data_IF_384328742453
#
_entry.id   IF_384328742453
#
_cell.length_a   1.000
_cell.length_b   1.000
_cell.length_c   1.000
_cell.angle_alpha   90.00
_cell.angle_beta   90.00
_cell.angle_gamma   90.00
#
_symmetry.space_group_name_H-M   'P 1'
#
loop_
_entity.id
_entity.type
_entity.pdbx_description
1 polymer ?
#
# COMPACT_ATOMS: atom_id res chain seq x y z
N UNK A 1 -5.97 -2.67 12.87
CA UNK A 1 -4.93 -2.24 11.84
C UNK A 1 -5.15 -0.91 11.47
N UNK A 2 -4.43 0.47 11.45
CA UNK A 2 -5.00 1.41 11.35
C UNK A 2 -3.83 1.20 9.29
N UNK A 3 -4.35 2.14 8.67
CA UNK A 3 -3.51 2.66 7.57
C UNK A 3 -2.18 2.77 7.95
N UNK A 4 -2.15 4.26 8.76
CA UNK A 4 -0.93 4.27 9.08
C UNK A 4 0.21 3.04 9.46
N UNK A 5 -0.04 2.36 10.39
CA UNK A 5 0.42 0.75 10.42
C UNK A 5 0.75 0.17 9.42
N UNK A 6 -0.06 0.03 8.28
CA UNK A 6 -0.03 -0.63 7.04
C UNK A 6 1.38 0.15 6.30
N UNK A 7 1.43 1.50 6.60
CA UNK A 7 2.17 2.18 5.62
C UNK A 7 4.02 2.38 6.38
N UNK A 8 4.02 2.13 7.46
CA UNK A 8 5.02 2.18 8.42
C UNK A 8 5.92 0.84 8.23
N UNK A 9 4.62 -0.13 8.08
CA UNK A 9 5.12 -1.64 7.77
C UNK A 9 6.04 -1.78 6.46
N UNK A 10 5.30 -1.15 5.28
CA UNK A 10 5.99 -1.35 4.14
C UNK A 10 6.77 -0.63 3.69
N UNK A 11 7.09 0.97 4.68
CA UNK A 11 8.06 1.40 4.28
C UNK A 11 9.23 0.71 4.92
N UNK A 12 8.96 0.53 6.29
CA UNK A 12 10.51 -0.50 7.36
C UNK A 12 10.89 -1.78 6.40
N UNK A 13 9.71 -2.13 5.77
CA UNK A 13 10.32 -3.81 5.01
C UNK A 13 11.08 -3.55 3.67
N UNK A 14 10.28 -2.04 3.09
CA UNK A 14 10.70 -2.05 0.93
C UNK A 14 11.63 -1.22 1.25
N UNK A 15 11.75 -0.50 1.98
CA UNK A 15 12.79 1.33 2.17
C UNK A 15 11.97 2.17 1.31
N UNK A 16 11.19 1.77 0.64
CA UNK A 16 9.93 2.77 -0.08
C UNK A 16 10.11 3.84 0.92
N UNK A 17 10.13 5.53 -0.12
CA UNK A 17 10.40 7.22 0.71
C UNK A 17 8.33 6.55 0.96
N UNK A 18 7.48 7.48 1.86
CA UNK A 18 6.29 7.47 1.82
C UNK A 18 5.60 8.25 0.86
N UNK A 19 6.33 8.85 0.13
CA UNK A 19 6.02 9.84 -1.00
C UNK A 19 5.88 8.66 -2.33
N UNK A 20 7.16 7.90 -2.56
CA UNK A 20 6.64 6.85 -3.98
C UNK A 20 5.34 5.39 -3.10
N UNK A 21 5.47 5.62 -1.56
CA UNK A 21 4.30 4.33 -1.93
C UNK A 21 2.58 5.11 -2.29
N UNK A 22 2.43 5.91 -1.80
CA UNK A 22 1.63 6.95 -2.05
C UNK A 22 1.45 7.44 -3.77
N UNK A 23 2.40 7.48 -4.26
CA UNK A 23 2.69 7.75 -6.46
C UNK A 23 1.72 6.30 -6.86
N UNK A 24 2.87 4.92 -6.49
CA UNK A 24 2.10 3.60 -6.25
C UNK A 24 0.76 3.11 -6.15
N UNK A 25 0.05 3.92 -4.69
CA UNK A 25 -0.87 3.52 -4.25
C UNK A 25 -2.07 4.58 -5.33
N UNK A 26 -1.69 5.63 -6.10
CA UNK A 26 -2.57 6.63 -6.68
C UNK A 26 -2.66 5.92 -8.15
N UNK A 27 -0.86 5.43 -8.38
CA UNK A 27 -1.33 4.58 -9.90
C UNK A 27 -2.30 3.53 -9.84
N UNK A 28 -2.47 2.78 -8.55
CA UNK A 28 -2.95 1.43 -9.05
C UNK A 28 -4.49 2.23 -9.14
N UNK A 29 -5.04 2.72 -8.45
CA UNK A 29 -6.16 3.37 -7.88
C UNK A 29 -6.68 4.28 -9.89
N UNK A 30 -5.95 4.91 -10.09
CA UNK A 30 -6.23 5.38 -11.75
C UNK A 30 -6.27 3.95 -12.29
N UNK A 31 -5.28 3.12 -12.23
CA UNK A 31 -5.83 1.55 -13.22
C UNK A 31 -7.08 0.64 -12.90
N UNK A 32 -7.81 1.05 -11.97
CA UNK A 32 -8.58 0.71 -11.74
C UNK A 32 -10.19 1.47 -11.42
N UNK A 33 -10.06 2.88 -12.28
CA UNK A 33 -10.60 3.82 -13.07
C UNK A 33 -11.41 4.54 -11.25
N UNK A 34 -10.33 4.83 -9.90
CA UNK A 34 -11.05 5.00 -9.00
C UNK A 34 -11.91 4.11 -8.12
N UNK A 35 -12.24 2.60 -8.77
CA UNK A 35 -13.31 1.84 -7.99
C UNK A 35 -12.69 1.30 -6.84
N UNK A 36 -11.13 0.98 -6.42
CA UNK A 36 -10.71 0.92 -5.55
C UNK A 36 -10.13 2.02 -4.05
N UNK A 37 -10.94 1.67 -2.79
CA UNK A 37 -10.64 2.65 -1.85
C UNK A 37 -9.01 2.78 -1.63
N UNK A 38 -8.64 3.53 -1.31
CA UNK A 38 -6.95 3.50 -0.66
C UNK A 38 -6.48 2.48 -0.18
N UNK A 39 -7.11 1.54 1.24
CA UNK A 39 -7.11 0.74 1.98
C UNK A 39 -6.54 -0.58 0.60
N UNK A 40 -7.86 -1.22 -0.19
CA UNK A 40 -7.36 -2.08 -0.87
C UNK A 40 -6.14 -2.02 -1.89
N UNK A 41 -5.71 -0.69 -2.48
CA UNK A 41 -5.36 -0.03 -3.00
C UNK A 41 -3.49 -0.72 -2.38
N UNK A 42 -3.52 0.06 -1.18
CA UNK A 42 -2.29 -0.27 -0.40
C UNK A 42 -2.17 -1.85 -0.09
N UNK A 43 -3.04 -2.84 -0.01
CA UNK A 43 -3.12 -3.62 -0.13
C UNK A 43 -2.44 -4.94 -1.36
N UNK A 44 -3.28 -4.72 -2.00
CA UNK A 44 -2.62 -4.85 -3.52
C UNK A 44 -0.86 -4.38 -3.41
N UNK A 45 -0.63 -3.78 -3.00
CA UNK A 45 0.73 -2.91 -2.87
C UNK A 45 1.92 -3.63 -2.39
N UNK A 46 1.36 -3.91 -0.94
CA UNK A 46 2.10 -5.05 -0.32
C UNK A 46 2.15 -6.45 -0.65
N UNK A 47 1.25 -6.97 -0.97
CA UNK A 47 1.21 -7.75 -1.49
C UNK A 47 2.49 -8.38 -2.77
N UNK A 48 1.86 -7.14 -3.61
CA UNK A 48 2.90 -7.08 -4.77
C UNK A 48 4.84 -6.58 -4.29
N UNK A 49 4.90 -6.18 -3.28
CA UNK A 49 5.97 -6.12 -2.64
C UNK A 49 6.60 -7.58 -1.90
N UNK A 50 5.51 -8.33 -1.16
CA UNK A 50 5.77 -8.90 -0.59
C UNK A 50 6.49 -9.34 1.07
N UNK A 51 4.89 -7.87 1.58
CA UNK A 51 5.21 -7.33 2.49
C UNK A 51 4.10 -8.11 2.99
N UNK A 52 4.43 -8.80 4.31
CA UNK A 52 2.58 -9.72 4.81
C UNK A 52 2.30 -8.33 6.02
N UNK A 53 0.84 -8.01 5.69
CA UNK A 53 0.27 -6.98 6.36
C UNK A 53 -0.74 -8.19 7.05
N UNK A 54 0.08 -9.16 8.03
CA UNK A 54 -0.58 -9.72 8.88
C UNK A 54 -1.82 -9.05 9.38
N UNK A 55 -3.24 -9.67 9.53
CA UNK A 55 -3.97 -9.68 10.33
C UNK A 55 -3.90 -10.58 11.58
N UNK A 56 -3.58 -10.00 12.38
CA UNK A 56 -3.55 -10.59 14.35
C UNK A 56 -4.22 -9.35 14.35
#
# INVERSE_FOLDING_TARGET
>A
MNIEDCIIRIIKETGLSRKELQNRVNQNKDAFSGFISYKKALFIIAKELCVDLNYS
#
